data_IF_377558602717
#
_entry.id   IF_377558602717
#
_cell.length_a   1.000
_cell.length_b   1.000
_cell.length_c   1.000
_cell.angle_alpha   90.00
_cell.angle_beta   90.00
_cell.angle_gamma   90.00
#
_symmetry.space_group_name_H-M   'P 1'
#
loop_
_entity.id
_entity.type
_entity.pdbx_description
1 polymer ?
#
# COMPACT_ATOMS: atom_id res chain seq x y z
N UNK A 1 -1.61 2.31 -18.96
CA UNK A 1 -1.03 1.61 -18.22
C UNK A 1 -0.78 0.81 -17.04
N UNK A 2 -0.71 -0.44 -16.93
CA UNK A 2 -0.75 -1.20 -15.60
C UNK A 2 -0.02 -0.36 -14.63
N UNK A 3 -0.51 -0.21 -13.76
CA UNK A 3 -0.26 0.82 -12.10
C UNK A 3 0.37 -0.43 -11.51
N UNK A 4 2.28 0.49 -11.68
CA UNK A 4 2.83 -0.48 -10.70
C UNK A 4 2.54 -1.25 -9.40
N UNK A 5 1.86 -2.36 -9.47
CA UNK A 5 1.67 -3.02 -8.05
C UNK A 5 3.15 -4.13 -8.02
N UNK A 6 3.63 -4.03 -6.74
CA UNK A 6 3.56 -3.29 -5.88
C UNK A 6 3.95 -1.99 -5.59
N UNK A 7 3.24 -1.17 -4.93
CA UNK A 7 3.79 0.59 -4.69
C UNK A 7 5.32 0.58 -3.84
N UNK A 8 6.28 1.42 -4.25
CA UNK A 8 7.27 2.26 -3.73
C UNK A 8 6.93 2.88 -2.36
N UNK A 9 7.57 2.49 -1.42
CA UNK A 9 7.62 2.77 0.22
C UNK A 9 8.67 3.47 0.44
N UNK A 10 8.39 4.90 0.92
CA UNK A 10 9.29 5.95 2.23
C UNK A 10 9.48 5.28 3.23
N UNK A 11 10.77 5.22 3.36
CA UNK A 11 11.14 4.34 4.56
C UNK A 11 11.95 5.61 5.50
N UNK A 12 11.93 5.50 6.92
CA UNK A 12 13.14 6.36 7.94
C UNK A 12 14.40 6.37 7.29
N UNK A 13 15.17 7.16 7.24
CA UNK A 13 16.59 7.20 6.41
C UNK A 13 17.74 6.57 7.61
N UNK A 14 17.29 6.17 8.61
CA UNK A 14 18.32 5.23 9.53
C UNK A 14 18.28 3.42 9.36
N UNK A 15 17.20 3.00 8.27
CA UNK A 15 17.31 1.94 8.12
C UNK A 15 18.17 0.68 6.83
N UNK A 16 18.94 1.43 6.34
CA UNK A 16 19.62 0.69 5.39
C UNK A 16 20.56 -0.58 6.03
N UNK A 17 20.82 -0.27 7.13
CA UNK A 17 21.96 -1.37 7.62
C UNK A 17 21.45 -2.80 8.47
N UNK A 18 20.06 -2.88 8.28
CA UNK A 18 19.39 -4.36 8.30
C UNK A 18 19.42 -5.13 7.35
N UNK A 19 19.83 -6.78 7.77
CA UNK A 19 19.54 -8.05 6.27
C UNK A 19 18.48 -7.37 5.31
N UNK A 20 18.13 -7.23 3.96
CA UNK A 20 16.97 -6.97 4.14
C UNK A 20 16.33 -8.30 2.84
N UNK A 21 15.66 -9.19 3.24
CA UNK A 21 14.55 -10.15 2.16
C UNK A 21 14.13 -9.67 1.34
N UNK A 22 14.66 -9.89 0.06
CA UNK A 22 14.01 -9.13 -1.36
C UNK A 22 12.52 -9.46 -1.58
N UNK A 23 11.20 -8.46 -1.36
CA UNK A 23 10.30 -8.95 -1.88
C UNK A 23 9.18 -9.57 -0.68
N UNK A 24 9.47 -9.36 0.38
CA UNK A 24 8.82 -9.99 1.27
C UNK A 24 8.39 -8.92 2.76
N UNK A 25 8.15 -7.89 2.33
CA UNK A 25 8.31 -6.83 3.74
C UNK A 25 7.03 -6.51 4.61
N UNK A 26 6.74 -7.16 5.25
CA UNK A 26 5.79 -6.81 6.46
C UNK A 26 4.56 -6.82 6.11
N UNK A 27 3.81 -7.07 7.08
CA UNK A 27 1.87 -6.75 6.82
C UNK A 27 1.35 -6.10 6.72
N UNK A 28 0.81 -6.04 6.22
CA UNK A 28 -0.73 -5.01 5.77
C UNK A 28 -1.29 -4.62 7.19
N UNK A 29 -0.71 -3.75 7.54
CA UNK A 29 -1.14 -2.88 9.05
C UNK A 29 -2.60 -2.06 9.00
N UNK A 30 -2.19 -1.35 8.19
CA UNK A 30 -3.50 -0.51 7.98
C UNK A 30 -3.80 0.21 6.10
N UNK A 31 -4.61 0.38 5.99
CA UNK A 31 -5.15 1.01 4.74
C UNK A 31 -5.97 2.50 4.83
N UNK A 32 -5.80 3.60 4.57
CA UNK A 32 -6.96 4.57 4.38
C UNK A 32 -6.86 5.17 3.29
N UNK A 33 -7.98 5.44 3.09
CA UNK A 33 -8.53 6.31 1.44
C UNK A 33 -8.41 7.35 1.66
N UNK A 34 -8.38 8.74 1.37
CA UNK A 34 -8.13 9.74 1.33
C UNK A 34 -8.64 11.01 0.05
N UNK A 35 -9.51 11.60 0.11
CA UNK A 35 -10.03 12.51 -0.44
C UNK A 35 -9.32 13.65 -0.56
N UNK A 36 -8.43 14.39 -1.13
CA UNK A 36 -7.94 15.70 -0.63
C UNK A 36 -8.95 16.82 -1.01
N UNK A 37 -9.16 17.65 -0.31
CA UNK A 37 -9.96 19.02 -0.16
C UNK A 37 -9.24 20.21 -1.12
N UNK A 38 -8.24 20.08 -1.45
CA UNK A 38 -7.34 20.63 -2.67
C UNK A 38 -7.86 20.26 -4.14
N UNK A 39 -8.01 21.50 -4.46
CA UNK A 39 -9.03 21.44 -6.21
C UNK A 39 -7.12 21.20 -7.14
N UNK A 40 -7.46 20.02 -7.67
CA UNK A 40 -6.12 19.18 -8.53
C UNK A 40 -5.98 18.39 -8.22
N UNK A 41 -5.87 17.86 -6.58
CA UNK A 41 -4.68 16.88 -6.08
C UNK A 41 -5.97 15.35 -6.27
N UNK A 42 -5.09 14.72 -6.47
CA UNK A 42 -5.84 12.76 -6.62
C UNK A 42 -6.33 12.65 -5.40
N UNK A 43 -7.54 11.73 -5.32
CA UNK A 43 -7.76 11.08 -4.15
C UNK A 43 -6.44 9.75 -4.03
N UNK A 44 -5.97 9.43 -2.68
CA UNK A 44 -4.92 8.29 -2.56
C UNK A 44 -5.32 7.35 -1.46
N UNK A 45 -4.26 6.29 -1.85
CA UNK A 45 -4.56 4.94 -0.90
C UNK A 45 -3.04 5.49 0.50
N UNK A 46 -3.08 5.61 1.58
CA UNK A 46 -2.11 5.42 2.76
C UNK A 46 -2.48 3.78 3.04
N UNK A 47 -0.89 3.61 2.95
CA UNK A 47 -1.00 1.90 2.92
C UNK A 47 0.13 2.08 3.94
N UNK A 48 0.14 1.48 5.33
CA UNK A 48 0.65 0.83 5.81
C UNK A 48 1.42 -0.41 6.38
N UNK A 49 2.78 -0.72 6.36
CA UNK A 49 3.47 -2.27 6.42
C UNK A 49 3.72 -1.81 8.05
N UNK A 50 3.98 -3.31 8.64
CA UNK A 50 4.64 -3.30 9.54
C UNK A 50 5.56 -4.48 9.44
N UNK A 51 6.94 -4.20 9.80
CA UNK A 51 7.89 -5.15 10.16
C UNK A 51 8.65 -4.90 11.24
N UNK A 52 9.26 -6.13 12.06
CA UNK A 52 9.82 -5.99 12.92
C UNK A 52 9.40 -4.57 14.08
N UNK A 53 7.90 -4.33 14.63
CA UNK A 53 7.41 -3.23 15.01
C UNK A 53 7.98 -2.06 14.77
N UNK A 54 8.51 -1.98 13.19
CA UNK A 54 8.90 -0.49 12.70
C UNK A 54 7.47 -0.22 11.42
N UNK A 55 6.82 1.01 11.00
CA UNK A 55 5.36 0.70 10.66
C UNK A 55 6.04 1.64 9.44
N UNK A 56 6.17 0.87 8.28
CA UNK A 56 6.79 1.41 6.85
C UNK A 56 4.65 2.23 6.23
N UNK A 57 5.59 3.06 5.70
CA UNK A 57 4.13 3.91 4.90
C UNK A 57 4.15 4.39 3.28
N UNK A 58 3.55 4.04 2.50
CA UNK A 58 3.35 4.06 0.67
C UNK A 58 2.38 5.28 0.53
N UNK A 59 2.23 6.36 -0.11
CA UNK A 59 1.03 6.67 -0.46
C UNK A 59 1.02 6.19 -2.08
N UNK A 60 -0.63 5.42 -2.51
CA UNK A 60 -0.71 5.38 -3.73
C UNK A 60 -1.85 6.00 -4.40
N UNK A 61 -1.61 6.68 -5.84
CA UNK A 61 -2.43 7.55 -6.27
C UNK A 61 -3.09 7.22 -7.93
N UNK A 62 -4.71 7.08 -7.56
CA UNK A 62 -4.54 6.82 -9.28
C UNK A 62 -5.75 7.66 -9.81
N UNK A 63 -5.52 8.08 -10.90
CA UNK A 63 -6.80 8.92 -11.77
C UNK A 63 -7.76 7.89 -11.90
N UNK A 64 -7.92 6.79 -12.06
CA UNK A 64 -9.11 6.05 -11.90
C UNK A 64 -9.41 5.64 -10.14
N UNK A 65 -10.26 6.89 -10.07
CA UNK A 65 -11.02 6.94 -8.60
C UNK A 65 -11.35 5.46 -8.04
N UNK A 66 -12.43 4.73 -9.13
CA UNK A 66 -13.14 3.51 -8.83
C UNK A 66 -12.39 2.20 -8.59
N UNK A 67 -11.10 2.75 -9.69
CA UNK A 67 -10.04 1.70 -9.21
C UNK A 67 -9.58 1.20 -8.14
N UNK A 68 -9.15 3.14 -7.18
CA UNK A 68 -8.67 2.94 -6.67
C UNK A 68 -9.89 2.68 -4.94
N UNK A 69 -11.01 2.84 -4.90
CA UNK A 69 -11.88 2.40 -4.08
C UNK A 69 -12.01 1.18 -3.97
N UNK A 70 -12.12 0.34 -5.09
CA UNK A 70 -12.05 -1.03 -4.99
C UNK A 70 -10.96 -2.07 -4.42
N UNK A 71 -9.71 -1.18 -5.13
CA UNK A 71 -8.00 -1.37 -4.34
C UNK A 71 -8.65 -1.03 -2.68
N UNK A 72 -9.01 0.17 -2.05
CA UNK A 72 -8.81 0.17 -0.69
C UNK A 72 -9.87 -0.78 -0.35
N UNK A 73 -10.93 -0.99 -0.61
CA UNK A 73 -11.95 -2.59 -0.36
C UNK A 73 -11.58 -3.38 -0.11
N UNK A 74 -10.71 -4.02 -0.90
CA UNK A 74 -10.32 -5.23 -1.22
C UNK A 74 -8.92 -5.12 -0.18
N UNK A 75 -8.01 -4.57 0.30
CA UNK A 75 -6.48 -4.44 1.00
C UNK A 75 -7.53 -4.72 2.21
N UNK A 76 -8.33 -3.35 2.83
CA UNK A 76 -8.80 -3.65 3.95
C UNK A 76 -9.91 -4.70 4.47
N UNK A 77 -10.62 -5.61 3.35
CA UNK A 77 -11.15 -6.41 4.01
C UNK A 77 -10.67 -7.77 3.91
N UNK A 78 -9.51 -7.98 3.01
CA UNK A 78 -8.61 -9.27 2.56
C UNK A 78 -7.24 -8.97 2.88
N UNK A 79 -6.62 -7.78 2.58
CA UNK A 79 -5.32 -7.63 2.85
C UNK A 79 -4.73 -7.22 4.11
N UNK A 80 -5.46 -7.00 5.18
CA UNK A 80 -5.07 -7.00 6.80
C UNK A 80 -4.18 -7.99 7.76
N UNK A 81 -3.04 -7.95 8.04
CA UNK A 81 -2.31 -9.35 8.51
C UNK A 81 -1.59 -9.91 7.08
N UNK A 82 -1.93 -9.64 5.48
CA UNK A 82 -1.20 -10.46 4.88
C UNK A 82 0.27 -9.51 4.67
N UNK A 83 1.39 -10.37 4.11
CA UNK A 83 2.45 -10.10 3.71
C UNK A 83 1.66 -9.43 2.61
N UNK A 84 3.24 -8.16 2.07
CA UNK A 84 2.62 -8.30 0.64
C UNK A 84 2.82 -8.59 -0.64
N UNK A 85 3.53 -10.16 -0.72
CA UNK A 85 3.84 -11.36 -1.80
C UNK A 85 2.10 -11.55 -1.92
N UNK A 86 1.41 -11.92 -0.35
CA UNK A 86 0.28 -12.45 -0.49
C UNK A 86 -0.96 -11.58 -1.12
N UNK A 87 -0.82 -10.16 -0.87
CA UNK A 87 -1.47 -9.39 -1.47
C UNK A 87 -0.85 -9.05 -2.80
N UNK A 88 -0.17 -9.18 -3.27
CA UNK A 88 0.25 -9.40 -4.39
C UNK A 88 -0.92 -10.39 -5.41
N UNK A 89 -0.63 -11.61 -4.78
CA UNK A 89 -1.53 -12.60 -5.27
C UNK A 89 -3.16 -12.57 -5.28
N UNK A 90 -3.40 -11.49 -4.23
CA UNK A 90 -4.77 -10.99 -3.93
C UNK A 90 -5.43 -10.86 -5.44
N UNK A 91 -6.59 -11.26 -6.30
CA UNK A 91 -7.05 -10.70 -7.22
C UNK A 91 -8.16 -9.97 -7.17
N UNK A 92 -8.10 -8.59 -7.66
CA UNK A 92 -9.02 -7.71 -7.35
C UNK A 92 -9.99 -8.20 -8.72
N UNK A 93 -10.99 -8.47 -8.39
CA UNK A 93 -12.29 -8.82 -9.08
C UNK A 93 -12.20 -7.98 -9.68
N UNK A 94 -12.23 -7.63 -10.81
CA UNK A 94 -12.98 -6.25 -11.57
C UNK A 94 -13.87 -6.16 -12.25
#
# INVERSE_FOLDING_TARGET
MKPHWPPKFDMPHSFWDLYHPGGEWGDLYQVKYIEPERKGELPFLKIVVRWNDVDFKTTFSDDDTAFLKKLYEMLKTRGIGLSLAEIGDLKVDF
#
